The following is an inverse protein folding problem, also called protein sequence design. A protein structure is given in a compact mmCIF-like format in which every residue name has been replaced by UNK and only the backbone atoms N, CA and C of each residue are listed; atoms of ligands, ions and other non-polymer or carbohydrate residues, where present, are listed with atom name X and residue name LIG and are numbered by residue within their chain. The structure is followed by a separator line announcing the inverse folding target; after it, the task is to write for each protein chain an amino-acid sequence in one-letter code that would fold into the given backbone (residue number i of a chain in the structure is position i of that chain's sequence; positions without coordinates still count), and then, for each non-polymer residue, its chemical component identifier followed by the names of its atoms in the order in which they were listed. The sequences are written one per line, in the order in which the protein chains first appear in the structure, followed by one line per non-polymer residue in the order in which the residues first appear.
data_IF_775387277575
#
_entry.id   IF_775387277575
#
_cell.length_a   1.000
_cell.length_b   1.000
_cell.length_c   1.000
_cell.angle_alpha   90.00
_cell.angle_beta   90.00
_cell.angle_gamma   90.00
#
_symmetry.space_group_name_H-M   'P 1'
#
loop_
_entity.id
_entity.type
_entity.pdbx_description
1 polymer ?
#
# COMPACT_ATOMS: atom_id res chain seq x y z
N UNK A 1 16.19 10.29 38.02
CA UNK A 1 16.77 9.16 36.75
C UNK A 1 16.54 9.89 36.04
N UNK A 2 17.03 10.35 34.61
CA UNK A 2 17.41 10.61 33.95
C UNK A 2 16.46 10.21 32.62
N UNK A 3 15.32 11.17 32.08
CA UNK A 3 14.16 10.73 31.45
C UNK A 3 14.40 10.65 30.00
N UNK A 4 15.46 10.95 29.53
CA UNK A 4 15.57 11.00 27.78
C UNK A 4 16.88 10.06 27.48
N UNK A 5 15.96 8.87 26.92
CA UNK A 5 17.04 8.06 26.64
C UNK A 5 16.70 8.43 24.93
N UNK A 6 17.53 9.30 24.45
CA UNK A 6 17.32 9.98 22.80
C UNK A 6 18.46 9.46 22.01
N UNK A 7 18.83 9.01 20.85
CA UNK A 7 20.51 8.93 20.37
C UNK A 7 20.06 10.02 18.96
N UNK A 8 20.47 11.05 19.41
CA UNK A 8 20.49 12.13 17.97
C UNK A 8 21.81 11.58 17.25
N UNK A 9 21.74 11.72 16.24
CA UNK A 9 22.49 10.87 14.86
C UNK A 9 22.71 12.13 14.07
N UNK A 10 23.17 13.42 13.72
CA UNK A 10 23.60 13.99 12.66
C UNK A 10 24.47 14.24 12.18
N UNK A 11 25.91 13.36 12.20
CA UNK A 11 26.88 12.87 10.92
C UNK A 11 27.88 12.13 11.84
N UNK A 12 28.03 10.99 11.20
CA UNK A 12 29.27 9.61 11.31
C UNK A 12 28.39 8.59 11.13
N UNK A 13 29.10 7.03 11.85
CA UNK A 13 28.38 6.31 11.62
C UNK A 13 28.06 5.86 12.55
N UNK A 14 26.85 5.16 13.65
CA UNK A 14 26.71 4.81 14.56
C UNK A 14 25.94 3.29 13.71
N UNK A 15 26.27 2.16 14.62
CA UNK A 15 26.27 0.78 14.77
C UNK A 15 25.25 0.30 16.11
N UNK A 16 24.26 -0.14 16.24
CA UNK A 16 23.75 -0.67 16.85
C UNK A 16 23.75 -2.46 16.57
N UNK A 17 24.75 -3.23 17.59
CA UNK A 17 24.24 -4.53 17.27
C UNK A 17 23.67 -5.42 18.65
N UNK A 18 22.72 -6.30 18.61
CA UNK A 18 22.20 -7.10 19.37
C UNK A 18 21.92 -6.47 20.64
N UNK A 19 21.27 -5.15 20.36
CA UNK A 19 20.72 -4.70 21.22
C UNK A 19 18.85 -4.33 21.12
N UNK A 20 18.33 -5.14 22.29
CA UNK A 20 16.60 -4.61 22.58
C UNK A 20 16.48 -3.65 23.13
N UNK A 21 15.45 -2.19 21.98
CA UNK A 21 14.87 -1.34 22.17
C UNK A 21 13.77 -1.57 23.02
N UNK A 22 13.28 -0.97 24.18
CA UNK A 22 12.41 -1.10 25.24
C UNK A 22 11.90 0.23 25.61
N UNK A 23 10.42 0.30 25.11
CA UNK A 23 9.82 1.55 25.73
C UNK A 23 8.64 1.50 27.05
N UNK A 24 8.85 2.20 27.92
CA UNK A 24 7.73 1.85 28.42
C UNK A 24 6.42 2.71 29.10
N UNK A 25 7.29 3.92 28.88
CA UNK A 25 6.65 5.83 29.24
C UNK A 25 6.33 6.18 28.03
N UNK A 26 5.93 6.59 27.49
CA UNK A 26 5.34 8.12 26.66
C UNK A 26 5.72 9.27 27.07
N UNK A 27 7.06 9.70 25.82
CA UNK A 27 7.74 11.06 26.27
C UNK A 27 6.69 12.56 25.63
N UNK A 28 6.48 13.57 25.43
CA UNK A 28 5.75 14.34 25.47
C UNK A 28 6.13 15.64 24.00
N UNK A 29 7.43 15.23 24.15
CA UNK A 29 8.52 15.74 23.34
C UNK A 29 8.81 14.93 22.07
N UNK A 30 9.25 13.87 22.32
CA UNK A 30 10.15 13.09 21.36
C UNK A 30 9.82 11.59 21.11
N UNK A 31 9.35 12.01 19.74
CA UNK A 31 8.29 11.01 18.87
C UNK A 31 9.29 9.57 18.24
N UNK A 32 10.23 9.45 18.63
CA UNK A 32 11.02 8.75 18.03
C UNK A 32 12.25 8.42 18.88
N UNK A 33 12.92 7.06 19.22
CA UNK A 33 14.00 6.92 20.19
C UNK A 33 15.58 7.24 19.39
N UNK A 34 15.65 7.15 18.10
CA UNK A 34 16.82 7.33 17.27
C UNK A 34 16.41 8.52 16.22
N UNK A 35 16.97 10.13 16.72
CA UNK A 35 16.49 11.08 15.28
C UNK A 35 17.92 10.94 14.72
N UNK A 36 17.60 10.25 13.35
CA UNK A 36 18.63 10.58 12.07
C UNK A 36 18.77 11.04 10.87
N UNK A 37 19.84 12.36 10.82
CA UNK A 37 19.68 13.61 10.51
C UNK A 37 20.33 14.37 9.86
N UNK A 38 20.99 13.88 8.83
CA UNK A 38 22.06 14.36 8.23
C UNK A 38 22.55 14.01 7.31
N UNK A 39 23.46 14.03 6.26
CA UNK A 39 24.04 14.11 4.68
C UNK A 39 25.14 13.24 4.78
N UNK A 40 25.75 13.25 6.20
CA UNK A 40 27.04 12.50 6.57
C UNK A 40 26.18 11.66 7.78
N UNK A 41 25.61 11.13 8.06
CA UNK A 41 24.56 10.31 9.08
C UNK A 41 24.18 8.90 8.66
N UNK A 42 24.85 8.02 9.22
CA UNK A 42 24.79 6.60 8.84
C UNK A 42 24.53 5.69 10.47
N UNK A 43 23.25 5.12 10.33
CA UNK A 43 22.89 3.90 11.32
C UNK A 43 22.51 2.64 10.98
N UNK A 44 23.60 1.85 11.19
CA UNK A 44 23.55 0.09 11.31
C UNK A 44 22.80 -0.46 12.50
N UNK A 45 21.81 -0.97 12.04
CA UNK A 45 20.88 -1.83 13.15
C UNK A 45 21.02 -3.23 12.72
N UNK A 46 21.85 -4.20 13.39
CA UNK A 46 21.98 -5.46 12.85
C UNK A 46 21.90 -6.59 14.54
N UNK A 47 20.68 -7.19 13.80
CA UNK A 47 20.24 -8.19 14.83
C UNK A 47 19.94 -7.63 16.31
N UNK A 48 18.83 -6.37 16.03
CA UNK A 48 18.51 -5.47 17.07
C UNK A 48 16.68 -5.93 16.92
N UNK A 49 16.21 -5.44 18.42
CA UNK A 49 14.91 -6.15 18.72
C UNK A 49 13.92 -4.42 18.85
N UNK A 50 12.67 -4.42 18.75
CA UNK A 50 12.12 -3.53 19.59
C UNK A 50 10.75 -3.79 20.22
N UNK A 51 10.51 -3.51 21.33
CA UNK A 51 8.97 -3.42 22.09
C UNK A 51 8.59 -2.92 22.79
N UNK A 52 7.23 -2.93 23.57
CA UNK A 52 6.75 -2.64 25.00
C UNK A 52 7.66 -3.10 25.75
N UNK A 53 7.66 -2.22 26.88
CA UNK A 53 7.80 -3.04 28.21
C UNK A 53 6.23 -3.38 28.99
N UNK A 54 5.35 -3.13 28.82
CA UNK A 54 4.41 -3.26 29.44
C UNK A 54 3.02 -3.10 28.30
N UNK A 55 2.44 -3.28 28.60
CA UNK A 55 0.83 -3.75 27.49
C UNK A 55 0.41 -2.50 27.34
N UNK A 56 0.74 -1.49 27.59
CA UNK A 56 0.40 -0.31 27.49
C UNK A 56 0.86 0.50 26.38
N UNK A 57 -0.11 1.27 25.50
CA UNK A 57 -0.30 1.93 24.46
C UNK A 57 1.30 2.96 24.45
N UNK A 58 2.42 2.36 23.05
CA UNK A 58 3.39 3.39 23.09
C UNK A 58 3.33 4.72 22.66
N UNK A 59 4.15 5.70 22.53
CA UNK A 59 3.57 7.15 21.33
C UNK A 59 4.89 7.03 20.74
N UNK A 60 6.06 6.43 20.91
CA UNK A 60 7.47 6.90 20.61
C UNK A 60 7.64 5.54 19.68
N UNK A 61 8.15 6.11 18.52
CA UNK A 61 8.66 5.07 17.06
C UNK A 61 10.44 4.57 17.64
N UNK A 62 11.03 3.97 16.82
CA UNK A 62 12.16 3.59 16.64
C UNK A 62 13.43 4.66 16.36
N UNK A 63 12.95 4.78 14.96
CA UNK A 63 14.10 5.87 14.06
C UNK A 63 12.88 6.82 13.58
N UNK A 64 13.71 7.86 13.21
CA UNK A 64 12.96 9.09 12.12
C UNK A 64 14.24 9.02 11.61
N UNK A 65 14.08 9.07 10.19
CA UNK A 65 15.45 9.40 9.04
C UNK A 65 15.08 10.65 7.98
N UNK A 66 16.28 11.73 8.46
CA UNK A 66 15.70 12.78 7.26
C UNK A 66 17.16 13.40 6.96
N UNK A 67 17.19 13.88 5.77
CA UNK A 67 18.11 14.97 5.48
C UNK A 67 19.35 14.16 5.19
N UNK A 68 19.29 13.35 3.75
CA UNK A 68 20.16 12.87 3.14
C UNK A 68 20.57 11.38 4.33
N UNK A 69 19.99 11.38 4.99
CA UNK A 69 20.74 9.95 6.52
C UNK A 69 20.43 9.12 5.70
N UNK A 70 21.28 7.66 6.19
CA UNK A 70 21.17 6.63 5.66
C UNK A 70 20.96 5.64 6.88
N UNK A 71 20.27 4.38 6.43
CA UNK A 71 19.70 3.71 7.53
C UNK A 71 19.59 2.63 7.38
N UNK A 72 20.82 1.28 7.44
CA UNK A 72 20.33 0.48 7.11
C UNK A 72 20.21 -0.56 8.10
N UNK A 73 19.18 -1.83 7.73
CA UNK A 73 18.60 -2.52 8.84
C UNK A 73 18.80 -4.09 8.26
N UNK A 74 19.83 -4.81 9.50
CA UNK A 74 20.21 -6.13 8.75
C UNK A 74 19.69 -7.30 10.41
N UNK A 75 19.03 -7.74 10.03
CA UNK A 75 18.07 -8.91 11.37
C UNK A 75 17.10 -7.80 12.15
N UNK A 76 16.41 -7.69 12.32
CA UNK A 76 15.94 -6.77 13.23
C UNK A 76 13.83 -7.24 13.44
N UNK A 77 13.97 -7.28 14.73
CA UNK A 77 12.80 -8.09 15.04
C UNK A 77 11.96 -7.23 16.12
N UNK A 78 10.80 -6.96 15.65
CA UNK A 78 9.50 -5.83 15.86
C UNK A 78 8.17 -6.91 16.79
N UNK A 79 8.37 -6.97 18.07
CA UNK A 79 7.16 -7.76 18.91
C UNK A 79 6.39 -7.32 18.74
N UNK A 80 4.91 -7.64 19.04
CA UNK A 80 3.32 -7.32 19.26
C UNK A 80 3.53 -5.94 20.02
N UNK A 81 3.07 -4.96 19.07
CA UNK A 81 2.86 -3.78 20.23
C UNK A 81 1.65 -2.64 19.85
N UNK A 82 1.00 -2.05 20.73
CA UNK A 82 -0.24 -1.02 20.25
C UNK A 82 1.10 0.52 20.48
N UNK A 83 0.63 1.16 19.58
CA UNK A 83 1.27 2.39 19.13
C UNK A 83 0.24 3.51 18.58
N UNK A 84 0.22 4.70 19.88
CA UNK A 84 -0.28 5.82 19.67
C UNK A 84 -0.43 6.70 18.26
N UNK A 85 0.53 6.79 17.85
CA UNK A 85 0.93 7.71 16.89
C UNK A 85 1.87 7.57 16.16
N UNK A 86 3.32 6.94 16.37
CA UNK A 86 4.47 7.24 15.14
C UNK A 86 4.32 5.53 14.73
N UNK A 87 4.84 5.51 13.26
CA UNK A 87 5.23 4.42 13.40
C UNK A 87 6.49 3.98 13.79
N UNK A 88 6.98 2.59 13.93
CA UNK A 88 8.36 2.11 14.18
C UNK A 88 9.28 2.69 13.48
N UNK A 89 9.53 2.69 12.20
CA UNK A 89 10.23 3.58 11.13
C UNK A 89 9.95 4.26 10.57
N UNK A 90 9.69 5.86 10.59
CA UNK A 90 9.59 6.57 9.59
C UNK A 90 10.80 7.38 8.50
N UNK A 91 10.57 7.26 7.72
CA UNK A 91 11.18 7.69 6.31
C UNK A 91 10.91 9.15 6.10
N UNK A 92 11.33 10.15 5.81
CA UNK A 92 11.00 11.53 5.49
C UNK A 92 11.41 11.42 3.97
N UNK A 93 10.52 12.58 3.47
CA UNK A 93 11.27 13.11 1.83
C UNK A 93 12.57 13.47 1.79
N UNK A 94 13.09 13.67 2.74
CA UNK A 94 14.59 14.17 2.56
C UNK A 94 15.24 13.56 2.62
N UNK A 95 15.06 11.94 3.28
CA UNK A 95 15.41 10.97 3.79
C UNK A 95 17.06 10.19 2.25
N UNK A 96 18.09 10.15 3.03
CA UNK A 96 19.17 9.00 2.02
C UNK A 96 18.27 7.79 1.96
N UNK A 97 19.35 6.72 1.54
CA UNK A 97 18.97 5.74 0.98
C UNK A 97 18.81 4.15 2.45
N UNK A 98 17.60 3.74 2.33
CA UNK A 98 16.94 3.19 3.44
C UNK A 98 17.08 1.65 2.66
N UNK A 99 17.34 0.51 3.60
CA UNK A 99 17.45 -0.76 3.53
C UNK A 99 17.16 -1.75 4.34
N UNK A 100 16.14 -2.25 4.48
CA UNK A 100 15.90 -3.67 5.49
C UNK A 100 16.39 -4.72 4.71
N UNK A 101 16.50 -5.97 5.99
CA UNK A 101 16.96 -7.04 5.50
C UNK A 101 17.09 -7.95 6.73
N UNK A 102 15.74 -9.21 6.10
CA UNK A 102 16.15 -10.60 7.24
C UNK A 102 15.17 -9.95 8.26
N UNK A 103 14.33 -9.30 8.37
CA UNK A 103 13.70 -8.27 9.36
C UNK A 103 12.21 -9.20 9.49
N UNK A 104 11.69 -9.14 10.84
CA UNK A 104 10.37 -9.68 11.32
C UNK A 104 9.63 -8.60 12.13
N UNK A 105 8.82 -8.19 11.11
CA UNK A 105 7.44 -7.12 11.99
C UNK A 105 6.12 -7.77 12.27
N UNK A 106 6.02 -8.08 13.63
CA UNK A 106 4.67 -8.65 14.45
C UNK A 106 3.68 -7.80 15.09
N UNK A 107 2.22 -7.76 14.90
CA UNK A 107 1.51 -6.99 15.84
C UNK A 107 1.56 -5.79 15.84
N UNK A 108 2.39 -5.06 15.05
CA UNK A 108 2.35 -3.65 15.60
C UNK A 108 1.02 -3.26 14.96
N UNK A 109 0.04 -2.90 16.25
CA UNK A 109 -0.83 -1.58 15.30
C UNK A 109 -1.04 -0.46 16.22
N UNK A 110 -1.11 0.44 15.40
CA UNK A 110 -1.06 1.78 15.21
C UNK A 110 -2.39 2.50 14.43
N UNK A 111 -2.91 3.31 16.24
CA UNK A 111 -4.11 3.91 16.41
C UNK A 111 -4.02 5.00 15.68
N UNK A 112 -3.02 5.44 15.23
CA UNK A 112 -3.57 6.80 14.33
C UNK A 112 -2.09 6.80 13.25
N UNK A 113 -2.21 7.66 12.03
CA UNK A 113 -1.14 7.66 11.35
C UNK A 113 -0.96 6.16 10.33
N UNK A 114 -0.20 7.12 9.10
CA UNK A 114 0.03 6.00 7.58
C UNK A 114 0.83 4.97 8.47
N UNK A 115 0.55 3.01 8.01
CA UNK A 115 1.86 2.57 7.45
C UNK A 115 2.31 2.11 9.47
N UNK A 116 2.33 0.84 10.16
CA UNK A 116 2.43 0.76 11.75
C UNK A 116 3.84 0.70 11.68
N UNK A 117 4.37 -0.50 10.80
CA UNK A 117 5.91 -0.08 10.91
C UNK A 117 6.84 0.75 10.19
N UNK A 118 6.33 1.09 8.87
CA UNK A 118 7.27 1.72 8.08
C UNK A 118 6.02 2.62 7.58
N UNK A 119 6.24 4.02 7.91
CA UNK A 119 5.74 5.27 7.28
C UNK A 119 6.71 5.61 6.13
N UNK A 120 6.48 6.21 5.28
CA UNK A 120 7.69 6.45 4.00
C UNK A 120 7.28 7.32 2.78
N UNK A 121 7.92 9.09 2.98
CA UNK A 121 7.57 9.88 2.18
C UNK A 121 8.83 10.21 0.97
N UNK A 122 8.57 9.66 -0.11
CA UNK A 122 9.65 9.74 -1.13
C UNK A 122 9.67 11.16 -1.58
N UNK A 123 11.15 11.22 -2.50
CA UNK A 123 11.12 12.21 -3.15
C UNK A 123 11.81 12.55 -4.62
N UNK A 124 11.63 12.86 -5.49
CA UNK A 124 12.59 12.75 -7.14
C UNK A 124 14.19 12.91 -7.04
N UNK A 125 14.26 13.43 -5.78
CA UNK A 125 15.51 14.24 -5.59
C UNK A 125 16.85 13.53 -4.70
N UNK A 126 16.10 12.58 -3.52
CA UNK A 126 16.79 12.58 -2.76
C UNK A 126 16.49 10.45 -2.60
N UNK A 127 17.52 9.97 -1.62
CA UNK A 127 16.91 8.82 -0.90
C UNK A 127 16.52 7.82 -2.23
N UNK A 128 15.78 6.49 -1.51
CA UNK A 128 15.10 5.65 -1.57
C UNK A 128 14.87 4.38 -0.95
N UNK A 129 13.78 3.59 -0.85
CA UNK A 129 13.65 2.44 -0.06
C UNK A 129 13.97 1.11 -0.55
N UNK A 130 14.81 0.16 0.00
CA UNK A 130 14.66 -1.22 -0.75
C UNK A 130 14.99 -2.21 0.94
N UNK A 131 13.70 -3.26 0.58
CA UNK A 131 13.25 -4.02 1.59
C UNK A 131 13.60 -5.72 0.49
N UNK A 132 14.57 -6.10 1.19
CA UNK A 132 15.79 -7.14 0.63
C UNK A 132 14.75 -8.47 1.44
N UNK A 133 14.94 -9.82 0.68
CA UNK A 133 14.55 -10.83 0.61
C UNK A 133 14.33 -11.64 2.16
N UNK A 134 13.14 -12.17 2.51
CA UNK A 134 12.78 -12.07 4.09
C UNK A 134 12.64 -11.30 4.98
N UNK A 135 12.37 -10.59 4.55
CA UNK A 135 11.71 -9.64 5.53
C UNK A 135 9.73 -9.72 5.28
N UNK A 136 9.51 -9.95 6.83
CA UNK A 136 8.52 -10.24 7.01
C UNK A 136 7.45 -9.68 7.91
N UNK A 137 6.21 -9.10 7.38
CA UNK A 137 4.69 -8.70 8.38
C UNK A 137 4.01 -9.23 8.29
N UNK A 138 3.46 -8.98 9.80
CA UNK A 138 2.54 -10.14 10.15
C UNK A 138 1.81 -9.44 10.93
N UNK A 139 0.95 -9.23 10.43
CA UNK A 139 -0.56 -8.75 11.07
C UNK A 139 -0.50 -7.34 11.87
N UNK A 140 -0.08 -6.80 10.74
CA UNK A 140 0.51 -5.03 11.32
C UNK A 140 -0.61 -4.20 10.95
N UNK A 141 -1.21 -3.28 11.80
CA UNK A 141 -2.36 -2.69 11.36
C UNK A 141 -1.94 -1.02 11.56
N UNK A 142 -2.89 0.12 10.86
CA UNK A 142 -2.55 1.11 11.09
C UNK A 142 -3.67 2.08 10.30
N UNK A 143 -3.92 3.50 10.60
CA UNK A 143 -4.80 4.26 10.03
C UNK A 143 -4.69 5.03 8.76
N UNK A 144 -5.31 5.00 7.75
CA UNK A 144 -5.46 6.46 6.48
C UNK A 144 -6.61 7.04 6.80
N UNK A 145 -5.67 8.66 7.18
CA UNK A 145 -6.94 9.56 7.24
C UNK A 145 -6.77 10.38 6.18
N UNK A 146 -7.92 11.34 5.43
CA UNK A 146 -8.01 12.20 4.72
C UNK A 146 -9.25 13.14 4.43
N UNK A 147 -9.72 14.06 4.09
CA UNK A 147 -10.97 14.72 3.70
C UNK A 147 -11.30 14.48 2.51
N UNK A 148 -12.25 14.59 2.28
CA UNK A 148 -13.21 13.93 1.02
C UNK A 148 -14.56 15.05 1.28
N UNK A 149 -14.83 15.91 0.51
CA UNK A 149 -16.23 16.71 0.25
C UNK A 149 -16.41 17.42 1.72
N UNK A 150 -15.60 17.86 2.73
CA UNK A 150 -15.93 18.28 4.18
C UNK A 150 -16.04 17.51 4.82
N UNK A 151 -16.03 15.78 4.62
CA UNK A 151 -15.92 14.91 5.94
C UNK A 151 -14.68 14.22 5.98
N UNK A 152 -13.93 13.74 7.25
CA UNK A 152 -13.28 13.52 7.63
C UNK A 152 -13.54 11.65 7.47
N UNK A 153 -12.48 11.15 6.50
CA UNK A 153 -12.00 9.84 5.97
C UNK A 153 -11.43 9.14 6.62
N UNK A 154 -11.49 7.92 6.73
CA UNK A 154 -10.40 6.73 7.54
C UNK A 154 -10.48 5.26 6.79
N UNK A 155 -9.30 4.84 7.03
CA UNK A 155 -9.62 3.69 6.31
C UNK A 155 -8.53 2.46 7.61
N UNK A 156 -8.40 1.66 7.53
CA UNK A 156 -7.51 0.83 8.50
C UNK A 156 -6.78 0.32 7.04
N UNK A 157 -5.25 0.21 7.26
CA UNK A 157 -4.64 0.18 6.06
C UNK A 157 -3.43 -0.69 7.07
N UNK A 158 -2.25 -0.82 6.91
CA UNK A 158 -1.20 -2.16 7.07
C UNK A 158 -0.07 -1.96 7.34
N UNK A 159 1.17 -2.56 7.12
CA UNK A 159 2.49 -2.59 7.83
C UNK A 159 3.06 -1.15 7.41
N UNK A 160 2.94 -1.02 6.03
CA UNK A 160 3.74 -0.12 5.36
C UNK A 160 3.21 0.91 4.52
N UNK A 161 2.90 2.07 4.42
CA UNK A 161 2.61 2.87 3.79
C UNK A 161 3.95 3.72 3.25
N UNK A 162 3.34 3.97 2.13
CA UNK A 162 4.48 4.96 1.16
C UNK A 162 3.94 5.79 0.06
N UNK A 163 4.26 7.53 0.18
CA UNK A 163 3.83 8.23 -0.63
C UNK A 163 4.57 8.55 -2.07
N UNK A 164 4.49 8.56 -2.97
CA UNK A 164 5.53 8.58 -3.85
C UNK A 164 4.88 9.27 -4.96
N UNK A 165 5.41 10.42 -5.07
CA UNK A 165 5.52 11.66 -5.94
C UNK A 165 5.75 11.26 -7.17
N UNK A 166 5.25 12.17 -8.17
CA UNK A 166 5.73 12.26 -9.65
C UNK A 166 7.28 12.66 -9.65
N UNK A 167 7.85 11.52 -10.97
CA UNK A 167 9.45 11.43 -10.76
C UNK A 167 10.05 10.77 -9.63
N UNK A 168 9.28 10.21 -8.73
CA UNK A 168 10.26 9.17 -7.54
C UNK A 168 9.72 7.62 -7.97
N UNK A 169 9.32 7.52 -9.33
CA UNK A 169 8.58 5.96 -8.78
C UNK A 169 9.42 4.96 -9.19
N UNK A 170 10.78 5.08 -9.23
CA UNK A 170 12.12 4.66 -9.28
C UNK A 170 12.84 3.91 -7.89
N UNK A 171 12.15 4.47 -6.75
CA UNK A 171 12.92 5.29 -5.74
C UNK A 171 12.42 3.95 -4.57
N UNK A 172 11.35 3.14 -5.05
CA UNK A 172 11.37 2.24 -3.84
C UNK A 172 11.21 0.43 -4.66
N UNK A 173 11.77 -0.50 -3.76
CA UNK A 173 11.83 -2.15 -4.34
C UNK A 173 11.52 -2.74 -2.85
N UNK A 174 10.34 -3.26 -2.70
CA UNK A 174 9.51 -4.18 -1.73
C UNK A 174 9.29 -5.98 -2.37
N UNK A 175 10.48 -5.93 -3.41
CA UNK A 175 10.07 -7.27 -4.05
C UNK A 175 10.19 -8.28 -3.01
N UNK A 176 11.98 -8.19 -1.91
CA UNK A 176 12.07 -9.07 -0.94
C UNK A 176 11.08 -8.89 0.02
N UNK A 177 9.79 -8.39 0.02
CA UNK A 177 9.10 -8.53 0.78
C UNK A 177 7.82 -9.26 1.51
N UNK A 178 7.85 -10.52 2.28
CA UNK A 178 6.46 -11.19 2.70
C UNK A 178 5.49 -10.76 3.31
N UNK A 179 4.11 -10.81 3.40
CA UNK A 179 3.19 -10.15 3.96
C UNK A 179 2.45 -11.27 4.70
N UNK A 180 1.72 -11.27 6.13
CA UNK A 180 1.07 -12.77 6.67
C UNK A 180 0.11 -11.94 6.93
N UNK A 181 -0.92 -11.70 6.61
CA UNK A 181 -2.60 -11.09 7.20
C UNK A 181 -3.53 -11.94 7.79
N UNK A 182 -4.31 -11.58 8.39
CA UNK A 182 -5.62 -12.10 9.16
C UNK A 182 -6.81 -12.08 8.13
N UNK A 183 -7.99 -12.77 8.33
CA UNK A 183 -8.89 -12.66 7.40
C UNK A 183 -9.33 -11.29 8.03
N UNK A 184 -9.07 -10.52 8.58
CA UNK A 184 -10.06 -9.29 9.00
C UNK A 184 -10.58 -8.55 7.36
N UNK A 185 -11.64 -7.97 7.05
CA UNK A 185 -11.81 -7.23 6.12
C UNK A 185 -11.55 -5.76 5.42
N UNK A 186 -10.49 -5.49 6.32
CA UNK A 186 -9.99 -3.94 5.48
C UNK A 186 -8.69 -4.51 4.36
N UNK A 187 -8.69 -3.13 3.86
CA UNK A 187 -7.50 -2.91 3.04
C UNK A 187 -6.28 -2.57 3.35
N UNK A 188 -5.48 -2.76 2.26
CA UNK A 188 -4.09 -2.43 2.19
C UNK A 188 -3.29 -2.76 3.49
N UNK A 189 -3.07 -4.03 3.80
CA UNK A 189 -2.79 -4.89 5.11
C UNK A 189 -2.09 -5.22 5.20
N UNK A 190 -1.05 -5.29 3.88
CA UNK A 190 0.34 -5.30 3.94
C UNK A 190 1.14 -4.21 3.58
N UNK A 191 0.56 -3.33 2.36
CA UNK A 191 1.46 -2.44 1.69
C UNK A 191 0.06 -1.13 1.19
N UNK A 192 -0.05 -0.47 1.28
CA UNK A 192 -0.67 0.90 0.83
C UNK A 192 0.01 2.15 0.66
N UNK A 193 0.24 2.72 -1.05
CA UNK A 193 0.49 3.20 -1.76
C UNK A 193 -0.07 4.14 -2.14
N UNK A 194 0.37 5.83 -2.04
CA UNK A 194 -0.01 6.97 -2.23
C UNK A 194 0.74 7.55 -3.31
N UNK A 195 -0.06 8.09 -4.60
CA UNK A 195 0.86 8.55 -5.44
C UNK A 195 0.53 9.60 -6.52
N UNK A 196 0.73 10.44 -7.22
CA UNK A 196 0.00 10.96 -8.83
C UNK A 196 -0.46 10.29 -9.70
N UNK A 197 0.24 8.97 -9.66
CA UNK A 197 0.01 8.53 -10.87
C UNK A 197 0.75 7.19 -10.69
N UNK A 198 -0.80 6.06 -10.19
CA UNK A 198 -0.99 4.61 -9.92
C UNK A 198 -0.45 3.75 -11.14
N UNK A 199 -1.17 4.28 -12.52
CA UNK A 199 -0.13 3.82 -13.48
C UNK A 199 1.23 3.63 -13.72
N UNK A 200 2.08 4.97 -13.79
CA UNK A 200 3.46 4.58 -13.71
C UNK A 200 4.35 4.26 -12.34
N UNK A 201 3.80 4.33 -11.55
CA UNK A 201 4.65 3.45 -10.23
C UNK A 201 4.57 1.74 -10.74
N UNK A 202 3.35 1.62 -11.06
CA UNK A 202 3.46 0.20 -11.44
C UNK A 202 4.03 -0.24 -12.79
N UNK A 203 4.12 0.43 -13.59
CA UNK A 203 4.40 0.08 -14.95
C UNK A 203 5.95 0.07 -15.43
N UNK A 204 6.87 1.05 -14.44
CA UNK A 204 8.10 1.12 -14.73
C UNK A 204 9.00 0.36 -13.59
N UNK A 205 8.68 -1.04 -13.37
CA UNK A 205 9.63 -2.11 -13.14
C UNK A 205 9.85 -2.88 -14.31
N UNK A 206 10.87 -2.94 -14.79
CA UNK A 206 11.88 -3.64 -16.00
C UNK A 206 12.29 -4.94 -15.41
N UNK A 207 12.00 -5.02 -14.09
CA UNK A 207 12.56 -6.15 -13.20
C UNK A 207 11.00 -6.95 -12.56
N UNK A 208 9.76 -6.24 -12.93
CA UNK A 208 8.44 -7.21 -12.28
C UNK A 208 8.03 -6.08 -11.29
N UNK A 209 6.84 -6.64 -10.39
CA UNK A 209 6.12 -6.11 -9.52
C UNK A 209 6.58 -5.65 -7.99
N UNK A 210 6.55 -4.43 -7.93
CA UNK A 210 7.32 -4.09 -6.64
C UNK A 210 7.04 -3.88 -5.28
N UNK A 211 6.11 -4.85 -5.09
CA UNK A 211 5.35 -4.68 -3.87
C UNK A 211 5.23 -6.08 -2.99
N UNK A 212 6.24 -6.93 -3.05
CA UNK A 212 6.73 -7.90 -2.63
C UNK A 212 5.46 -9.10 -3.09
N UNK A 213 5.31 -10.29 -2.09
CA UNK A 213 4.44 -11.19 -2.00
C UNK A 213 3.72 -11.36 -1.33
N UNK A 214 2.18 -11.85 -0.80
CA UNK A 214 1.66 -12.31 0.08
C UNK A 214 1.05 -14.13 0.39
N UNK A 215 1.25 -14.25 1.67
CA UNK A 215 1.61 -15.70 1.70
C UNK A 215 0.40 -16.16 2.03
N UNK A 216 -0.64 -15.78 2.46
CA UNK A 216 -2.05 -15.86 2.39
C UNK A 216 -3.19 -16.35 1.12
N UNK A 217 -4.04 -17.13 1.59
CA UNK A 217 -4.94 -17.39 0.40
C UNK A 217 -5.06 -16.47 -0.66
N UNK A 218 -4.83 -17.55 -1.70
CA UNK A 218 -5.03 -16.45 -3.32
C UNK A 218 -6.00 -16.08 -3.11
N UNK A 219 -7.57 -16.20 -2.91
CA UNK A 219 -8.84 -15.75 -3.12
C UNK A 219 -9.21 -14.04 -2.39
N UNK A 220 -8.12 -13.54 -1.32
CA UNK A 220 -8.25 -12.64 -1.14
C UNK A 220 -7.46 -11.41 -1.27
N UNK A 221 -6.39 -12.20 -1.93
CA UNK A 221 -4.70 -11.32 -2.10
C UNK A 221 -5.04 -9.74 -2.46
N UNK A 222 -5.95 -9.77 -3.46
CA UNK A 222 -5.76 -8.59 -3.42
C UNK A 222 -5.90 -6.95 -3.05
N UNK A 223 -6.59 -7.26 -1.68
CA UNK A 223 -7.38 -6.36 -0.92
C UNK A 223 -6.13 -5.83 -0.13
N UNK A 224 -5.04 -6.97 0.29
CA UNK A 224 -4.22 -6.46 1.06
C UNK A 224 -3.19 -5.80 0.53
N UNK A 225 -2.61 -5.51 -0.77
CA UNK A 225 -1.77 -4.57 -1.47
C UNK A 225 -2.47 -3.23 -2.05
N UNK A 226 -3.05 -1.96 -1.79
CA UNK A 226 -3.36 -1.54 -2.37
C UNK A 226 -2.97 0.27 -2.80
N UNK A 227 -3.34 0.64 -3.55
CA UNK A 227 -3.08 2.16 -4.18
C UNK A 227 -4.31 2.91 -4.19
N UNK A 228 -3.73 4.25 -4.06
CA UNK A 228 -4.52 5.66 -4.50
C UNK A 228 -4.04 6.62 -5.07
N UNK A 229 -4.39 7.29 -5.95
CA UNK A 229 -4.62 8.17 -6.31
C UNK A 229 -4.45 9.76 -5.90
N UNK A 230 -3.32 10.39 -5.15
CA UNK A 230 -3.78 11.34 -4.65
C UNK A 230 -5.05 12.14 -4.90
N UNK A 231 -4.86 12.83 -6.29
CA UNK A 231 -5.82 13.37 -6.60
C UNK A 231 -7.55 12.91 -6.32
N UNK A 232 -7.23 11.60 -6.18
CA UNK A 232 -8.64 10.27 -5.36
C UNK A 232 -8.50 9.55 -4.46
N UNK A 233 -8.32 10.37 -3.42
CA UNK A 233 -7.81 9.44 -1.95
C UNK A 233 -9.23 8.49 -1.39
N UNK A 234 -10.45 8.52 -1.51
CA UNK A 234 -11.49 8.00 -1.74
C UNK A 234 -11.49 6.61 -2.37
N UNK A 235 -11.11 6.89 -3.51
CA UNK A 235 -10.92 5.95 -4.72
C UNK A 235 -9.53 4.30 -4.55
N UNK A 236 -9.51 3.54 -3.52
CA UNK A 236 -8.57 2.84 -2.97
C UNK A 236 -8.49 2.09 -4.25
N UNK A 237 -7.37 1.21 -5.09
CA UNK A 237 -7.45 0.40 -6.17
C UNK A 237 -6.25 -0.78 -5.75
N UNK A 238 -6.73 -1.96 -6.27
CA UNK A 238 -5.78 -3.08 -5.66
C UNK A 238 -4.35 -3.08 -6.51
N UNK A 239 -3.57 -3.20 -6.16
CA UNK A 239 -2.16 -2.97 -6.97
C UNK A 239 -2.09 -4.17 -8.00
N UNK A 240 -2.64 -5.26 -7.90
CA UNK A 240 -2.50 -6.20 -9.05
C UNK A 240 -2.98 -6.01 -10.12
N UNK A 241 -4.48 -5.06 -9.97
CA UNK A 241 -5.22 -5.03 -10.81
C UNK A 241 -4.59 -3.49 -11.87
N UNK A 242 -3.40 -2.82 -11.66
CA UNK A 242 -2.87 -1.84 -12.51
C UNK A 242 -1.47 -2.69 -13.16
N UNK A 243 -1.07 -3.87 -13.14
CA UNK A 243 -0.55 -4.54 -13.59
C UNK A 243 -0.74 -5.46 -14.07
N UNK A 244 -1.99 -6.33 -13.67
CA UNK A 244 -2.39 -7.63 -14.67
C UNK A 244 -3.65 -7.14 -15.42
N UNK A 245 -3.49 -8.21 -16.73
CA UNK A 245 -5.22 -8.39 -17.29
C UNK A 245 -5.90 -9.01 -17.04
N UNK A 246 -7.42 -8.44 -17.14
CA UNK A 246 -8.51 -8.91 -16.73
C UNK A 246 -8.79 -10.23 -16.89
N UNK A 247 -9.25 -11.11 -16.13
CA UNK A 247 -9.02 -12.75 -16.37
C UNK A 247 -9.98 -12.78 -17.40
N UNK A 248 -9.55 -13.99 -18.56
CA UNK A 248 -10.42 -14.36 -19.49
C UNK A 248 -10.83 -13.52 -20.61
N UNK A 249 -10.13 -12.48 -20.35
CA UNK A 249 -10.62 -11.08 -21.22
C UNK A 249 -11.64 -11.01 -21.22
N UNK A 250 -12.92 -11.04 -19.73
CA UNK A 250 -13.84 -10.90 -20.15
C UNK A 250 -13.87 -9.30 -18.94
N UNK A 251 -14.56 -8.65 -19.71
CA UNK A 251 -14.73 -7.51 -18.24
C UNK A 251 -15.84 -7.33 -18.09
N UNK A 252 -15.97 -7.16 -16.81
CA UNK A 252 -16.98 -6.94 -15.83
C UNK A 252 -17.98 -5.17 -15.31
N UNK A 253 -19.26 -5.28 -15.27
CA UNK A 253 -20.04 -4.30 -15.45
C UNK A 253 -20.50 -4.28 -14.19
N UNK A 254 -20.71 -3.16 -13.43
CA UNK A 254 -21.74 -2.99 -12.08
C UNK A 254 -22.33 -1.71 -11.90
N UNK A 255 -23.57 -1.68 -11.02
CA UNK A 255 -24.00 -0.46 -10.95
C UNK A 255 -22.71 0.32 -10.50
N UNK A 256 -23.13 1.92 -10.95
CA UNK A 256 -22.19 3.14 -10.53
C UNK A 256 -22.26 3.23 -8.83
N UNK A 257 -21.22 3.54 -8.04
CA UNK A 257 -21.40 4.04 -6.99
C UNK A 257 -21.65 5.56 -6.48
N UNK A 258 -22.95 5.51 -6.64
CA UNK A 258 -23.50 7.12 -6.32
C UNK A 258 -23.29 7.82 -5.11
N UNK A 259 -22.62 7.42 -4.10
CA UNK A 259 -22.69 7.91 -2.86
C UNK A 259 -21.66 8.11 -1.56
N UNK A 260 -20.66 6.72 -1.40
CA UNK A 260 -19.34 6.35 -1.03
C UNK A 260 -18.72 4.71 -1.38
N UNK A 261 -17.36 5.18 -2.00
CA UNK A 261 -16.64 3.90 -2.44
C UNK A 261 -16.24 2.48 -1.60
N UNK A 262 -16.46 1.72 -1.29
CA UNK A 262 -15.61 0.63 -0.89
C UNK A 262 -15.98 -0.17 -1.55
N UNK A 263 -14.38 -1.04 -2.22
CA UNK A 263 -14.09 -1.96 -2.71
C UNK A 263 -15.44 -3.31 -2.55
N UNK A 264 -15.40 -3.68 -1.06
CA UNK A 264 -15.71 -4.42 -0.66
C UNK A 264 -17.25 -4.85 -1.12
N UNK A 265 -18.03 -3.64 -1.31
CA UNK A 265 -19.03 -3.42 -2.02
C UNK A 265 -19.82 -3.54 -3.29
N UNK A 266 -18.45 -3.95 -3.99
CA UNK A 266 -17.91 -3.93 -5.67
C UNK A 266 -18.82 -3.51 -7.00
N UNK A 267 -19.08 -2.27 -6.20
CA UNK A 267 -19.57 -1.45 -7.12
C UNK A 267 -18.80 -0.49 -7.94
N UNK A 268 -19.59 -0.59 -9.40
CA UNK A 268 -18.49 0.01 -10.59
C UNK A 268 -18.51 1.36 -10.77
N UNK A 269 -16.83 1.59 -11.46
CA UNK A 269 -16.05 2.47 -11.41
C UNK A 269 -15.62 2.64 -12.76
N UNK A 270 -15.47 3.96 -13.50
CA UNK A 270 -15.07 4.26 -15.20
C UNK A 270 -13.45 4.80 -15.07
N UNK A 271 -12.60 3.91 -13.86
CA UNK A 271 -11.17 4.58 -14.12
C UNK A 271 -10.62 3.67 -15.10
N UNK A 272 -9.12 3.59 -15.04
CA UNK A 272 -8.68 2.75 -15.92
C UNK A 272 -7.81 1.49 -15.51
N UNK A 273 -8.32 1.00 -14.18
CA UNK A 273 -8.01 -0.62 -13.75
C UNK A 273 -9.32 -1.08 -13.92
N UNK A 274 -10.95 -1.00 -13.94
CA UNK A 274 -12.29 -1.07 -14.29
C UNK A 274 -12.04 -2.50 -15.04
N UNK A 275 -12.75 -3.69 -15.19
CA UNK A 275 -12.82 -4.41 -15.51
C UNK A 275 -13.24 -5.84 -14.81
N UNK A 276 -12.68 -6.36 -13.20
CA UNK A 276 -12.48 -6.93 -12.45
C UNK A 276 -13.58 -7.56 -12.14
N UNK A 277 -14.31 -8.70 -11.75
CA UNK A 277 -15.63 -9.08 -11.21
C UNK A 277 -16.12 -7.91 -9.76
N UNK A 278 -14.71 -8.08 -8.91
CA UNK A 278 -14.69 -7.28 -7.47
C UNK A 278 -14.01 -6.37 -8.42
N UNK A 279 -13.67 -5.32 -9.32
CA UNK A 279 -13.11 -3.94 -9.77
C UNK A 279 -14.16 -3.93 -10.66
N UNK A 280 -15.30 -3.96 -10.94
CA UNK A 280 -15.98 -3.70 -12.28
C UNK A 280 -15.80 -2.29 -12.61
N UNK A 281 -16.54 -2.04 -14.15
CA UNK A 281 -16.53 -0.95 -14.28
C UNK A 281 -18.12 -0.09 -14.44
N UNK A 282 -18.31 0.89 -14.46
CA UNK A 282 -19.38 1.61 -14.33
C UNK A 282 -20.48 1.62 -15.64
N UNK A 283 -19.93 1.37 -16.51
CA UNK A 283 -20.51 1.75 -17.73
C UNK A 283 -20.00 0.55 -18.72
N UNK A 284 -21.14 0.29 -19.57
CA UNK A 284 -20.60 -1.10 -20.80
C UNK A 284 -19.81 -0.52 -21.61
N UNK A 285 -19.74 1.32 -22.31
CA UNK A 285 -18.98 2.12 -22.76
C UNK A 285 -17.23 1.98 -22.57
N UNK A 286 -16.97 2.14 -21.40
CA UNK A 286 -15.97 1.83 -20.65
C UNK A 286 -15.59 0.55 -20.35
N UNK A 287 -16.36 -0.50 -19.92
CA UNK A 287 -15.71 -2.16 -20.24
C UNK A 287 -15.25 -2.60 -21.56
N UNK A 288 -16.03 -2.07 -22.95
CA UNK A 288 -15.42 -2.21 -23.80
C UNK A 288 -14.24 -1.24 -24.11
N UNK A 289 -14.31 -0.46 -24.15
CA UNK A 289 -12.83 0.47 -24.46
C UNK A 289 -11.11 -0.64 -23.74
N UNK A 290 -11.76 -0.85 -22.43
CA UNK A 290 -10.63 -1.39 -21.43
C UNK A 290 -10.88 -2.52 -21.53
N UNK A 291 -11.47 -3.28 -22.54
CA UNK A 291 -11.48 -4.67 -23.37
C UNK A 291 -9.88 -4.39 -24.45
N UNK A 292 -10.62 -3.45 -25.76
CA UNK A 292 -10.25 -3.08 -26.37
C UNK A 292 -8.68 -2.75 -26.37
N UNK A 293 -8.57 -2.11 -25.51
CA UNK A 293 -6.94 -1.16 -24.63
C UNK A 293 -5.74 -2.31 -24.39
N UNK A 294 -6.74 -3.32 -23.67
CA UNK A 294 -5.66 -4.28 -23.14
C UNK A 294 -5.67 -5.38 -23.94
N UNK A 295 -6.32 -5.78 -25.22
CA UNK A 295 -6.45 -6.50 -25.96
C UNK A 295 -6.30 -6.57 -27.23
N UNK A 296 -5.45 -5.15 -27.89
CA UNK A 296 -5.80 -4.33 -29.36
C UNK A 296 -5.56 -6.20 -30.20
N UNK A 297 -4.64 -7.02 -29.70
CA UNK A 297 -4.79 -8.16 -31.20
C UNK A 297 -6.20 -8.75 -31.20
N UNK A 298 -7.23 -8.34 -30.06
CA UNK A 298 -8.53 -9.76 -30.67
C UNK A 298 -9.51 -9.15 -31.04
N UNK A 299 -8.97 -9.08 -32.23
CA UNK A 299 -10.02 -8.48 -33.10
C UNK A 299 -11.75 -9.08 -33.66
N UNK A 300 -12.32 -9.90 -33.35
CA UNK A 300 -13.30 -10.84 -33.33
C UNK A 300 -14.59 -10.19 -32.29
N UNK A 301 -14.05 -10.07 -31.30
CA UNK A 301 -14.88 -9.74 -29.81
C UNK A 301 -14.70 -9.80 -29.03
N UNK A 302 -15.66 -8.64 -28.07
CA UNK A 302 -15.41 -7.91 -26.70
C UNK A 302 -16.48 -8.86 -26.14
N UNK A 303 -15.66 -9.19 -25.52
CA UNK A 303 -16.66 -9.96 -24.30
C UNK A 303 -17.06 -9.21 -22.51
N UNK A 304 -17.97 -8.94 -22.02
CA UNK A 304 -18.58 -8.12 -21.06
C UNK A 304 -19.37 -9.17 -20.10
N UNK A 305 -19.04 -9.24 -18.93
CA UNK A 305 -19.69 -9.97 -18.09
C UNK A 305 -20.37 -9.01 -17.06
N UNK A 306 -21.54 -9.57 -16.37
CA UNK A 306 -22.45 -8.56 -15.52
C UNK A 306 -22.21 -9.43 -14.06
N UNK A 307 -22.21 -8.07 -12.92
CA UNK A 307 -22.13 -8.88 -11.47
C UNK A 307 -23.04 -8.52 -11.06
N UNK A 308 -23.99 -9.97 -10.53
CA UNK A 308 -25.11 -10.19 -9.90
C UNK A 308 -25.93 -8.59 -9.12
N UNK A 309 -26.88 -8.54 -9.89
CA UNK A 309 -27.41 -7.08 -9.18
C UNK A 309 -27.21 -6.07 -10.37
N UNK A 310 -26.92 -6.18 -11.21
CA UNK A 310 -26.87 -4.96 -12.23
C UNK A 310 -28.18 -4.49 -12.91
N UNK A 311 -28.54 -4.01 -12.77
CA UNK A 311 -29.31 -2.98 -13.95
C UNK A 311 -29.57 -2.30 -14.82
N UNK A 312 -29.28 -2.88 -15.67
CA UNK A 312 -29.04 -2.27 -17.33
C UNK A 312 -30.39 -0.88 -17.41
N UNK A 313 -29.74 -0.22 -17.09
CA UNK A 313 -29.72 1.33 -17.98
C UNK A 313 -29.97 1.75 -19.22
N UNK A 314 -30.73 1.62 -20.05
CA UNK A 314 -31.21 1.57 -21.88
C UNK A 314 -30.60 3.22 -21.99
N UNK A 315 -30.31 3.87 -21.36
CA UNK A 315 -29.71 5.59 -21.14
C UNK A 315 -27.99 5.40 -21.51
N UNK A 316 -27.66 4.78 -20.76
CA UNK A 316 -26.38 4.45 -20.05
C UNK A 316 -25.24 3.98 -20.88
N UNK A 317 -25.93 3.09 -21.92
CA UNK A 317 -26.04 1.61 -23.15
C UNK A 317 -25.80 2.38 -24.33
N UNK A 318 -25.79 3.44 -24.65
CA UNK A 318 -26.42 4.26 -25.82
C UNK A 318 -25.34 4.84 -26.97
N UNK A 319 -24.01 4.80 -26.28
CA UNK A 319 -22.97 4.75 -27.06
C UNK A 319 -21.51 4.12 -26.91
N UNK A 320 -21.46 3.05 -28.03
CA UNK A 320 -20.22 1.96 -27.77
C UNK A 320 -19.43 2.19 -29.08
N UNK A 321 -18.38 2.53 -28.73
CA UNK A 321 -17.58 2.53 -29.81
C UNK A 321 -16.49 1.32 -30.03
N UNK A 322 -17.05 -0.01 -30.16
CA UNK A 322 -16.69 -1.07 -30.65
C UNK A 322 -15.39 -1.33 -31.24
N UNK A 323 -14.75 -0.25 -32.30
CA UNK A 323 -14.57 0.28 -33.19
C UNK A 323 -14.32 -1.14 -34.22
N UNK A 324 -15.71 -1.73 -34.69
CA UNK A 324 -16.32 -2.79 -35.33
C UNK A 324 -15.93 -4.02 -34.65
N UNK A 325 -15.28 -4.03 -33.71
CA UNK A 325 -15.44 -5.80 -32.92
C UNK A 325 -16.89 -5.83 -32.57
N UNK A 326 -17.19 -7.57 -32.64
CA UNK A 326 -18.55 -7.84 -32.37
C UNK A 326 -18.43 -7.50 -30.57
N UNK A 327 -19.61 -7.08 -29.89
CA UNK A 327 -19.84 -6.93 -28.49
C UNK A 327 -20.40 -8.23 -27.87
N UNK A 328 -20.65 -9.21 -27.09
CA UNK A 328 -21.01 -10.26 -26.34
C UNK A 328 -21.49 -9.71 -25.23
N UNK A 329 -22.73 -10.20 -24.29
CA UNK A 329 -22.43 -10.36 -23.30
C UNK A 329 -22.35 -11.38 -22.79
N UNK A 330 -22.07 -11.74 -21.93
CA UNK A 330 -21.91 -13.23 -21.21
C UNK A 330 -21.23 -13.47 -19.06
N UNK A 331 -22.06 -14.61 -19.07
CA UNK A 331 -21.79 -14.76 -17.22
C UNK A 331 -22.24 -13.36 -16.92
N UNK A 332 -23.52 -13.90 -16.25
CA UNK A 332 -24.05 -13.25 -14.61
C UNK A 332 -22.73 -14.22 -13.16
N UNK A 333 -22.01 -13.03 -12.71
CA UNK A 333 -21.33 -13.89 -11.82
C UNK A 333 -21.26 -12.73 -10.57
N UNK A 334 -21.43 -13.69 -9.14
CA UNK A 334 -21.26 -12.88 -8.05
C UNK A 334 -19.70 -12.63 -7.98
N UNK A 335 -19.89 -11.51 -7.26
CA UNK A 335 -18.29 -11.30 -6.27
C UNK A 335 -16.95 -11.93 -5.94
N UNK A 336 -18.03 -13.71 -5.53
CA UNK A 336 -16.95 -14.28 -5.04
C UNK A 336 -16.72 -15.23 -5.88
N UNK A 337 -16.76 -15.22 -7.41
CA UNK A 337 -16.50 -16.41 -8.62
C UNK A 337 -15.07 -15.77 -9.12
N UNK A 338 -14.57 -14.47 -8.20
CA UNK A 338 -13.21 -13.90 -9.04
C UNK A 338 -12.39 -15.44 -8.62
N UNK A 339 -11.70 -16.35 -9.67
CA UNK A 339 -10.80 -17.03 -9.23
C UNK A 339 -9.18 -16.53 -9.80
#
# INVERSE_FOLDING_TARGET
MTQDAIFYIYKGWTVFKSITFRVNDNYINDRYIIILEGDHAKLDLANCAFGGITSANIDRGLVSCLNQATLNIDTFTVNPINMTQNAVIYIGNTSGVISFNNSYFEGINRLTGNGSAVECYLNRYFGGITIYSNSTFVNCKSKYSFIWESQPMEYDIGSIYIYVPEGAYHKFDLRGVTYRTSDSPYIGKGLFIETDNLAEVMRRSDLGTKFGTIETNPQINEIYMMGIESSQKWLTIPLQYTVNNVTNEIYHINNPNTTSWNYLDGKGNDNDYCGWIRFPCATFGKAVIRSITQHPEINSEVKIGIVQGYILDTNTTTQIDAKGRKVSISNQLDYYDES
#
